data_IF_557060210767
#
_entry.id   IF_557060210767
#
_cell.length_a   1.000
_cell.length_b   1.000
_cell.length_c   1.000
_cell.angle_alpha   90.00
_cell.angle_beta   90.00
_cell.angle_gamma   90.00
#
_symmetry.space_group_name_H-M   'P 1'
#
loop_
_entity.id
_entity.type
_entity.pdbx_description
1 polymer ?
#
# COMPACT_ATOMS: atom_id res chain seq x y z
N UNK A 1 4.87 29.45 -21.68
CA UNK A 1 4.16 29.06 -20.52
C UNK A 1 5.48 28.97 -19.15
N UNK A 2 5.74 30.09 -18.34
CA UNK A 2 6.61 29.66 -17.14
C UNK A 2 5.93 28.59 -16.20
N UNK A 3 6.43 27.62 -15.38
CA UNK A 3 6.10 26.72 -14.24
C UNK A 3 6.69 27.34 -13.09
N UNK A 4 5.23 27.50 -12.17
CA UNK A 4 5.41 27.71 -10.99
C UNK A 4 5.59 26.78 -10.20
N UNK A 5 7.04 27.17 -9.27
CA UNK A 5 7.77 25.57 -7.98
C UNK A 5 6.81 26.17 -7.13
N UNK A 6 6.11 24.74 -6.43
CA UNK A 6 5.10 25.15 -5.53
C UNK A 6 5.59 24.63 -4.34
N UNK A 7 5.84 25.06 -3.36
CA UNK A 7 6.39 24.38 -1.86
C UNK A 7 5.02 23.33 -1.32
N UNK A 8 5.32 22.04 -0.92
CA UNK A 8 4.31 21.60 0.02
C UNK A 8 4.28 21.73 1.56
N UNK A 9 2.68 22.10 1.61
CA UNK A 9 2.17 22.57 2.59
C UNK A 9 2.82 21.95 3.89
N UNK A 10 3.02 22.32 5.36
CA UNK A 10 3.27 21.28 6.06
C UNK A 10 2.40 20.48 6.74
N UNK A 11 2.34 19.40 7.14
CA UNK A 11 1.58 18.66 7.77
C UNK A 11 2.08 18.24 9.18
N UNK A 12 0.84 18.01 9.99
CA UNK A 12 0.49 17.80 11.31
C UNK A 12 0.64 16.33 11.34
N UNK A 13 1.41 15.77 12.01
CA UNK A 13 1.84 14.61 11.87
C UNK A 13 2.11 13.87 13.47
N UNK A 14 1.25 12.65 13.35
CA UNK A 14 1.47 11.95 14.95
C UNK A 14 2.34 11.56 14.94
N UNK A 15 2.94 11.65 16.34
CA UNK A 15 4.37 11.49 17.06
C UNK A 15 4.80 9.44 16.89
N UNK A 16 3.63 8.50 16.30
CA UNK A 16 3.71 7.75 16.28
C UNK A 16 4.10 7.06 15.08
N UNK A 17 3.27 8.25 13.60
CA UNK A 17 4.43 7.90 12.75
C UNK A 17 5.58 8.30 12.47
N UNK A 18 5.86 9.83 13.35
CA UNK A 18 7.37 9.94 13.58
C UNK A 18 8.25 9.32 13.73
N UNK A 19 7.93 8.52 14.92
CA UNK A 19 8.69 7.44 15.83
C UNK A 19 9.03 6.17 14.67
N UNK A 20 8.13 5.67 14.08
CA UNK A 20 7.99 4.85 12.85
C UNK A 20 8.99 4.97 12.20
N UNK A 21 9.52 6.37 11.35
CA UNK A 21 10.35 6.23 10.83
C UNK A 21 11.86 6.62 11.31
N UNK A 22 11.79 6.51 12.77
CA UNK A 22 13.19 7.27 13.67
C UNK A 22 13.42 8.58 13.27
N UNK A 23 12.16 9.66 13.52
CA UNK A 23 11.76 11.01 13.57
C UNK A 23 12.16 11.96 12.40
N UNK A 24 12.37 11.62 11.42
CA UNK A 24 12.49 12.25 10.15
C UNK A 24 11.39 12.30 9.78
N UNK A 25 10.99 13.77 9.73
CA UNK A 25 10.04 14.49 9.41
C UNK A 25 9.47 14.39 7.70
N UNK A 26 10.72 14.19 7.17
CA UNK A 26 10.60 14.24 5.60
C UNK A 26 9.66 13.15 5.43
N UNK A 27 10.30 11.95 6.00
CA UNK A 27 9.56 11.04 5.23
C UNK A 27 8.28 10.72 6.18
N UNK A 28 7.93 10.92 7.33
CA UNK A 28 7.02 11.04 7.86
C UNK A 28 5.72 11.62 6.77
N UNK A 29 6.12 12.88 6.30
CA UNK A 29 5.34 13.77 5.55
C UNK A 29 4.95 13.25 4.05
N UNK A 30 6.21 12.48 3.57
CA UNK A 30 5.68 11.81 2.30
C UNK A 30 5.10 10.53 2.48
N UNK A 31 5.11 10.14 3.81
CA UNK A 31 4.00 8.71 4.00
C UNK A 31 2.25 9.23 3.84
N UNK A 32 2.03 10.78 4.99
CA UNK A 32 1.27 11.27 5.15
C UNK A 32 0.16 11.47 3.65
N UNK A 33 1.21 12.33 2.86
CA UNK A 33 0.71 13.02 1.33
C UNK A 33 0.60 11.60 0.53
N UNK A 34 0.74 10.76 1.26
CA UNK A 34 0.18 9.47 0.08
C UNK A 34 -0.88 8.83 0.75
N UNK A 35 -1.50 9.45 1.68
CA UNK A 35 -2.56 8.46 2.63
C UNK A 35 -2.28 7.91 3.81
N UNK A 36 -0.90 7.60 3.84
CA UNK A 36 -0.55 6.52 4.76
C UNK A 36 -0.38 7.61 6.16
N UNK A 37 -1.68 7.56 7.03
CA UNK A 37 -1.80 8.26 8.14
C UNK A 37 -1.75 7.39 9.20
N UNK A 38 -2.22 6.19 9.15
CA UNK A 38 -2.17 5.41 9.93
C UNK A 38 -0.90 4.38 10.06
N UNK A 39 -0.34 3.85 11.03
CA UNK A 39 1.34 3.42 11.49
C UNK A 39 1.32 1.72 10.62
N UNK A 40 -0.02 0.91 10.83
CA UNK A 40 0.14 -0.19 10.52
C UNK A 40 0.30 -0.31 8.93
N UNK A 41 -0.61 0.85 8.33
CA UNK A 41 -0.61 1.07 7.02
C UNK A 41 0.75 1.45 6.70
N UNK A 42 1.42 2.46 7.61
CA UNK A 42 2.57 2.57 6.93
C UNK A 42 3.65 1.41 6.86
N UNK A 43 3.82 1.24 7.99
CA UNK A 43 4.87 -0.06 8.30
C UNK A 43 4.30 -1.12 7.38
N UNK A 44 3.61 -1.41 6.63
CA UNK A 44 3.19 -2.54 5.53
C UNK A 44 3.43 -2.09 4.41
N UNK A 45 3.22 -0.53 4.10
CA UNK A 45 4.16 -0.20 2.80
C UNK A 45 5.53 0.11 2.82
N UNK A 46 6.20 0.20 4.04
CA UNK A 46 7.87 0.53 3.88
C UNK A 46 8.51 -0.79 3.93
N UNK A 47 8.03 -1.75 4.79
CA UNK A 47 8.50 -3.05 4.84
C UNK A 47 8.04 -5.12 4.27
N UNK A 48 8.56 -5.39 3.71
CA UNK A 48 7.97 -6.14 2.73
C UNK A 48 7.56 -7.50 3.92
N UNK A 49 7.73 -7.38 4.91
CA UNK A 49 8.12 -8.71 5.63
C UNK A 49 6.84 -8.19 6.94
N UNK A 50 6.04 -7.07 6.72
CA UNK A 50 4.99 -6.48 7.42
C UNK A 50 3.86 -6.44 5.90
N UNK A 51 4.00 -6.85 5.20
CA UNK A 51 3.27 -6.30 4.27
C UNK A 51 2.29 -7.57 4.04
N UNK A 52 1.21 -7.71 4.21
CA UNK A 52 -0.13 -8.79 4.18
C UNK A 52 -0.77 -8.81 2.73
N UNK A 53 -0.77 -9.52 2.12
CA UNK A 53 -0.82 -9.85 0.34
C UNK A 53 -2.29 -9.55 0.74
N UNK A 54 -3.28 -9.11 -0.65
CA UNK A 54 -4.47 -8.94 -0.41
C UNK A 54 -4.83 -10.64 -0.91
N UNK A 55 -6.29 -11.09 -0.96
CA UNK A 55 -6.39 -12.25 -0.59
C UNK A 55 -6.83 -12.32 -2.59
N UNK A 56 -5.84 -13.62 -3.10
CA UNK A 56 -5.83 -13.93 -4.73
C UNK A 56 -7.37 -13.67 -4.97
N UNK A 57 -8.20 -13.83 -4.09
CA UNK A 57 -10.18 -14.33 -4.39
C UNK A 57 -10.41 -12.92 -5.33
N UNK A 58 -9.94 -11.70 -4.50
CA UNK A 58 -10.19 -10.16 -4.59
C UNK A 58 -9.93 -9.70 -5.93
N UNK A 59 -9.19 -10.39 -6.94
CA UNK A 59 -8.85 -9.98 -8.14
C UNK A 59 -10.59 -10.70 -8.68
N UNK A 60 -11.15 -9.86 -9.64
CA UNK A 60 -12.18 -9.94 -10.61
C UNK A 60 -12.40 -11.10 -11.13
N UNK A 61 -13.35 -12.46 -11.22
CA UNK A 61 -13.18 -13.41 -11.66
C UNK A 61 -12.36 -14.52 -11.53
N UNK A 62 -11.16 -14.31 -10.25
CA UNK A 62 -10.32 -15.49 -9.83
C UNK A 62 -11.35 -16.78 -9.18
N UNK A 63 -12.37 -16.51 -8.81
CA UNK A 63 -13.02 -17.88 -8.13
C UNK A 63 -13.36 -18.61 -9.37
N UNK A 64 -14.21 -17.85 -10.82
CA UNK A 64 -14.76 -18.69 -11.81
C UNK A 64 -13.26 -18.73 -12.92
N UNK A 65 -11.81 -18.50 -12.71
CA UNK A 65 -10.73 -19.15 -13.09
C UNK A 65 -10.42 -20.36 -12.51
N UNK A 66 -10.26 -20.14 -11.21
CA UNK A 66 -10.04 -21.40 -10.53
C UNK A 66 -10.60 -22.97 -11.17
N UNK A 67 -11.91 -22.16 -10.62
CA UNK A 67 -13.32 -23.27 -10.89
C UNK A 67 -12.89 -24.27 -12.68
N UNK A 68 -12.86 -23.33 -13.68
CA UNK A 68 -12.68 -23.87 -15.03
C UNK A 68 -11.30 -24.56 -14.77
N UNK A 69 -10.06 -24.21 -13.76
CA UNK A 69 -8.95 -24.94 -14.12
C UNK A 69 -9.07 -26.55 -13.75
N UNK A 70 -9.25 -25.99 -12.39
CA UNK A 70 -10.37 -27.81 -12.01
C UNK A 70 -10.91 -28.20 -12.65
N UNK A 71 -12.15 -28.25 -13.37
CA UNK A 71 -12.55 -28.46 -14.32
C UNK A 71 -11.83 -29.15 -15.81
N UNK A 72 -10.76 -28.64 -15.95
CA UNK A 72 -10.07 -28.60 -16.87
C UNK A 72 -8.96 -30.31 -16.72
N UNK A 73 -8.59 -30.05 -15.34
CA UNK A 73 -7.55 -30.77 -14.69
C UNK A 73 -8.31 -32.38 -14.78
N UNK A 74 -9.45 -32.36 -14.30
CA UNK A 74 -10.89 -33.57 -13.93
C UNK A 74 -11.39 -33.69 -15.70
N UNK A 75 -11.08 -33.13 -16.69
CA UNK A 75 -11.63 -33.43 -17.88
C UNK A 75 -10.06 -33.80 -18.74
N UNK A 76 -9.11 -33.14 -18.46
CA UNK A 76 -7.70 -33.85 -19.43
C UNK A 76 -7.54 -32.83 -20.04
N UNK A 77 -8.69 -31.61 -20.46
CA UNK A 77 -8.28 -30.84 -21.30
C UNK A 77 -7.28 -29.98 -21.24
#
# INVERSE_FOLDING_TARGET
MQREWIDPTPLGLSDALLALVGGQRIVAEALARRGFTDVEAAQAFLDPDAYQPASPYELPGMARAVERLRMALERRE
#
